data_IF_112954072235
#
_entry.id   IF_112954072235
#
_cell.length_a   1.000
_cell.length_b   1.000
_cell.length_c   1.000
_cell.angle_alpha   90.00
_cell.angle_beta   90.00
_cell.angle_gamma   90.00
#
_symmetry.space_group_name_H-M   'P 1'
#
loop_
_entity.id
_entity.type
_entity.pdbx_description
1 polymer ?
#
# COMPACT_ATOMS: atom_id res chain seq x y z
N UNK A 1 20.48 -98.33 -1.69
CA UNK A 1 20.49 -97.10 -0.67
C UNK A 1 22.26 -96.33 -0.84
N UNK A 2 21.73 -95.05 -0.64
CA UNK A 2 23.22 -93.90 0.20
C UNK A 2 22.51 -92.82 -0.10
N UNK A 3 22.14 -91.87 1.07
CA UNK A 3 21.85 -90.63 0.71
C UNK A 3 23.42 -89.74 1.69
N UNK A 4 23.44 -89.10 0.51
CA UNK A 4 24.87 -88.00 0.91
C UNK A 4 24.23 -86.61 0.77
N UNK A 5 23.92 -85.31 1.96
CA UNK A 5 23.89 -84.36 1.45
C UNK A 5 24.57 -83.93 1.98
N UNK A 6 25.39 -82.66 1.21
CA UNK A 6 26.13 -81.35 1.47
C UNK A 6 26.26 -80.25 0.92
N UNK A 7 25.63 -79.14 1.35
CA UNK A 7 26.67 -77.63 1.43
C UNK A 7 25.94 -77.02 -0.32
N UNK A 8 25.42 -76.38 -0.09
CA UNK A 8 25.68 -74.83 -0.70
C UNK A 8 27.07 -74.29 -0.96
N UNK A 9 27.73 -73.62 -1.80
CA UNK A 9 27.24 -72.57 -2.17
C UNK A 9 27.33 -72.32 -4.03
N UNK A 10 26.54 -71.95 -5.13
CA UNK A 10 26.74 -71.48 -6.77
C UNK A 10 25.74 -70.47 -6.68
N UNK A 11 26.26 -69.12 -6.14
CA UNK A 11 26.09 -68.01 -6.86
C UNK A 11 25.12 -68.12 -8.30
N UNK A 12 24.36 -67.98 -8.50
CA UNK A 12 23.33 -67.69 -9.90
C UNK A 12 23.11 -66.40 -9.65
N UNK A 13 23.40 -65.54 -9.98
CA UNK A 13 23.18 -64.30 -10.28
C UNK A 13 21.99 -64.44 -11.27
N UNK A 14 20.83 -64.56 -10.83
CA UNK A 14 19.27 -64.38 -11.69
C UNK A 14 19.46 -62.95 -12.26
N UNK A 15 20.26 -62.24 -13.05
CA UNK A 15 19.77 -61.04 -13.41
C UNK A 15 18.67 -61.00 -14.14
N UNK A 16 17.53 -60.64 -13.25
CA UNK A 16 16.20 -60.51 -14.01
C UNK A 16 16.63 -58.54 -14.18
N UNK A 17 17.15 -58.41 -15.11
CA UNK A 17 17.27 -57.14 -15.90
C UNK A 17 15.68 -56.69 -15.55
N UNK A 18 15.52 -56.42 -14.77
CA UNK A 18 14.05 -55.16 -14.77
C UNK A 18 14.48 -53.78 -15.33
N UNK A 19 13.96 -54.13 -17.12
CA UNK A 19 14.07 -52.91 -17.57
C UNK A 19 13.47 -52.24 -16.91
N UNK A 20 13.66 -51.31 -15.31
CA UNK A 20 13.41 -50.14 -15.24
C UNK A 20 12.62 -49.28 -15.88
N UNK A 21 11.89 -49.17 -17.03
CA UNK A 21 11.73 -47.70 -17.15
C UNK A 21 12.03 -46.65 -16.37
N UNK A 22 13.36 -46.23 -15.76
CA UNK A 22 13.19 -45.02 -15.52
C UNK A 22 12.62 -43.71 -16.88
N UNK A 23 11.60 -43.78 -16.64
CA UNK A 23 10.41 -42.65 -17.34
C UNK A 23 11.46 -41.62 -16.45
N UNK A 24 12.37 -41.33 -17.23
CA UNK A 24 13.03 -39.81 -17.45
C UNK A 24 11.94 -38.10 -17.49
N UNK A 25 11.35 -38.56 -16.34
CA UNK A 25 10.17 -37.29 -16.13
C UNK A 25 10.92 -35.97 -16.32
N UNK A 26 11.84 -35.86 -17.58
CA UNK A 26 12.51 -34.48 -17.39
C UNK A 26 11.09 -33.56 -18.02
N UNK A 27 10.56 -33.28 -17.40
CA UNK A 27 9.73 -32.48 -17.19
C UNK A 27 9.55 -31.30 -16.54
N UNK A 28 11.03 -30.22 -17.22
CA UNK A 28 11.45 -28.82 -16.53
C UNK A 28 9.90 -28.25 -16.26
N UNK A 29 10.07 -28.00 -14.79
CA UNK A 29 8.54 -27.55 -14.30
C UNK A 29 8.55 -26.80 -15.39
N UNK A 30 7.19 -25.94 -15.90
CA UNK A 30 6.83 -25.00 -16.67
C UNK A 30 6.53 -24.11 -15.38
N UNK A 31 7.56 -23.08 -15.56
CA UNK A 31 7.56 -21.69 -14.53
C UNK A 31 6.01 -21.59 -14.00
N UNK A 32 5.96 -21.60 -12.62
CA UNK A 32 4.63 -21.08 -12.01
C UNK A 32 4.02 -19.90 -12.51
N UNK A 33 3.30 -20.10 -13.12
CA UNK A 33 2.59 -18.25 -13.79
C UNK A 33 2.08 -17.41 -12.31
N UNK A 34 2.96 -16.19 -11.85
CA UNK A 34 2.87 -15.69 -10.66
C UNK A 34 1.40 -15.07 -11.48
N UNK A 35 0.49 -15.18 -10.20
CA UNK A 35 -1.12 -14.41 -9.92
C UNK A 35 -1.02 -13.01 -9.96
N UNK A 36 -2.12 -12.51 -10.62
CA UNK A 36 -1.79 -11.14 -10.65
C UNK A 36 -3.14 -10.74 -9.89
N UNK A 37 -2.87 -10.23 -8.73
CA UNK A 37 -4.23 -9.26 -8.26
C UNK A 37 -4.19 -8.33 -8.89
N UNK A 38 -5.82 -8.26 -9.34
CA UNK A 38 -6.50 -7.04 -10.14
C UNK A 38 -6.95 -6.01 -9.61
N UNK A 39 -7.13 -6.77 -7.69
CA UNK A 39 -8.04 -5.71 -7.08
C UNK A 39 -7.20 -5.81 -5.20
N UNK A 40 -7.59 -4.61 -4.32
CA UNK A 40 -6.95 -5.00 -3.19
C UNK A 40 -6.97 -6.05 -2.48
N UNK A 41 -5.84 -6.57 -1.93
CA UNK A 41 -6.08 -7.69 -0.70
C UNK A 41 -5.95 -7.44 0.09
N UNK A 42 -5.74 -6.20 0.80
CA UNK A 42 -5.80 -5.43 2.61
C UNK A 42 -6.79 -6.72 3.24
N UNK A 43 -6.29 -7.76 4.17
CA UNK A 43 -7.19 -7.90 5.14
C UNK A 43 -8.17 -7.12 5.77
N UNK A 44 -9.34 -7.42 6.08
CA UNK A 44 -10.13 -6.04 6.92
C UNK A 44 -9.33 -6.44 8.42
N UNK A 45 -8.78 -6.87 8.63
CA UNK A 45 -7.47 -6.94 9.92
C UNK A 45 -6.64 -7.53 10.40
N UNK A 46 -5.57 -7.19 10.83
CA UNK A 46 -4.04 -7.95 11.35
C UNK A 46 -4.12 -7.79 12.62
N UNK A 47 -3.40 -9.12 13.14
CA UNK A 47 -3.01 -8.83 14.55
C UNK A 47 -4.49 -8.82 15.27
N UNK A 48 -5.26 -8.99 14.42
CA UNK A 48 -6.36 -8.68 15.67
C UNK A 48 -7.15 -7.11 15.64
N UNK A 49 -6.54 -6.44 15.38
CA UNK A 49 -7.04 -4.79 14.67
C UNK A 49 -7.22 -4.59 13.64
N UNK A 50 -8.17 -3.71 12.73
CA UNK A 50 -8.69 -3.54 11.63
C UNK A 50 -7.95 -2.70 11.24
N UNK A 51 -7.66 -3.03 9.93
CA UNK A 51 -6.58 -2.28 9.21
C UNK A 51 -7.46 -0.79 8.14
N UNK A 52 -6.83 -0.04 8.58
CA UNK A 52 -7.40 1.45 8.19
C UNK A 52 -6.34 1.59 6.62
N UNK A 53 -6.61 1.50 5.74
CA UNK A 53 -6.90 2.02 4.01
C UNK A 53 -5.91 3.61 4.44
N UNK A 54 -4.63 3.13 3.83
CA UNK A 54 -3.76 4.83 3.76
C UNK A 54 -3.58 5.75 2.88
N UNK A 55 -3.59 4.52 1.77
CA UNK A 55 -3.42 4.58 0.21
C UNK A 55 -2.37 3.36 -0.48
N UNK A 56 -1.84 3.83 -1.54
CA UNK A 56 -1.27 2.80 -2.50
C UNK A 56 0.21 3.67 -2.34
N UNK A 57 1.49 2.12 -2.81
CA UNK A 57 2.59 2.87 -3.51
C UNK A 57 2.65 1.54 -5.34
N UNK A 58 3.38 2.31 -5.70
CA UNK A 58 3.71 1.37 -7.43
C UNK A 58 5.37 1.40 -7.16
N UNK A 59 5.28 -0.06 -7.56
CA UNK A 59 6.54 -0.75 -7.17
C UNK A 59 7.04 -1.12 -8.61
N UNK A 60 8.51 -1.06 -9.03
CA UNK A 60 8.44 -1.98 -10.52
C UNK A 60 8.99 -3.19 -10.47
N UNK A 61 8.91 -4.42 -9.15
CA UNK A 61 9.59 -5.11 -8.96
C UNK A 61 8.68 -6.02 -7.91
N UNK A 62 8.42 -7.00 -7.58
CA UNK A 62 8.13 -7.94 -6.52
C UNK A 62 8.74 -8.01 -5.65
N UNK A 63 9.90 -8.87 -5.96
CA UNK A 63 11.21 -8.53 -5.22
C UNK A 63 12.18 -7.50 -5.28
N UNK A 64 11.84 -7.14 -4.11
CA UNK A 64 12.69 -5.87 -3.40
C UNK A 64 13.45 -5.70 -1.84
N UNK A 65 13.92 -4.53 -1.50
CA UNK A 65 14.00 -4.02 -0.18
C UNK A 65 12.96 -3.28 -0.04
N UNK A 66 12.41 -3.28 1.63
CA UNK A 66 11.62 -2.95 2.27
C UNK A 66 12.66 -2.06 3.11
N UNK A 67 12.41 -0.85 3.52
CA UNK A 67 13.07 -0.10 4.33
C UNK A 67 12.22 0.73 5.17
N UNK A 68 12.29 0.76 6.84
CA UNK A 68 11.62 1.59 7.42
C UNK A 68 12.44 2.41 8.24
N UNK A 69 11.73 3.41 9.05
CA UNK A 69 12.04 4.94 9.89
C UNK A 69 10.87 5.34 10.67
N UNK A 70 11.34 5.99 11.25
CA UNK A 70 10.77 6.91 12.00
C UNK A 70 10.50 8.07 11.29
N UNK A 71 8.84 8.18 10.52
CA UNK A 71 9.14 9.10 9.96
C UNK A 71 8.98 10.79 11.11
N UNK A 72 8.80 11.12 11.73
CA UNK A 72 8.56 12.35 12.76
C UNK A 72 9.96 12.41 13.85
N UNK A 73 9.61 12.32 15.08
CA UNK A 73 10.46 12.89 15.88
C UNK A 73 11.03 11.13 16.69
N UNK A 74 12.15 10.40 16.61
CA UNK A 74 12.63 9.49 17.23
C UNK A 74 12.34 9.30 18.66
N UNK A 75 11.28 8.96 19.31
CA UNK A 75 10.56 8.67 20.31
C UNK A 75 10.32 7.35 21.15
N UNK A 76 10.50 6.42 20.91
CA UNK A 76 10.70 5.36 20.87
C UNK A 76 9.13 4.20 20.50
N UNK A 77 9.32 4.53 19.44
CA UNK A 77 8.01 3.74 18.81
C UNK A 77 8.35 2.19 18.13
N UNK A 78 7.93 1.56 18.89
CA UNK A 78 7.95 -0.09 18.66
C UNK A 78 6.85 -0.76 17.35
N UNK A 79 7.38 -1.41 16.21
CA UNK A 79 6.40 -1.69 15.64
C UNK A 79 6.99 -2.99 15.15
N UNK A 80 5.66 -3.70 14.54
CA UNK A 80 5.78 -4.52 12.98
C UNK A 80 5.89 -4.44 11.62
N UNK A 81 5.98 -5.07 11.01
CA UNK A 81 5.66 -4.76 9.45
C UNK A 81 5.44 -6.03 9.33
N UNK A 82 3.84 -5.95 8.25
CA UNK A 82 3.20 -7.15 7.65
C UNK A 82 3.32 -6.77 6.09
N UNK A 83 3.84 -7.84 5.41
CA UNK A 83 3.43 -7.81 4.31
C UNK A 83 3.46 -9.16 3.45
N UNK A 84 1.97 -9.00 2.95
CA UNK A 84 0.58 -9.94 2.47
C UNK A 84 0.52 -10.63 3.38
N UNK A 85 0.20 -10.85 4.73
CA UNK A 85 0.13 -11.79 5.83
C UNK A 85 1.56 -12.29 6.57
N UNK A 86 2.75 -12.27 6.18
CA UNK A 86 3.85 -12.13 7.03
C UNK A 86 4.26 -11.18 7.35
N UNK A 87 4.99 -11.56 8.73
CA UNK A 87 5.74 -10.16 9.44
C UNK A 87 7.02 -10.68 8.97
N UNK A 88 7.73 -9.16 8.67
CA UNK A 88 8.89 -9.03 7.31
C UNK A 88 9.96 -8.58 8.61
N UNK A 89 9.12 -7.81 9.29
CA UNK A 89 10.12 -7.00 10.52
C UNK A 89 9.05 -7.02 12.34
N UNK A 90 9.78 -7.47 13.03
CA UNK A 90 9.07 -7.87 14.38
C UNK A 90 9.56 -7.31 15.28
N UNK A 91 8.62 -6.74 15.74
CA UNK A 91 8.84 -5.57 17.08
C UNK A 91 10.22 -5.07 17.69
N UNK A 92 10.33 -4.42 16.65
CA UNK A 92 11.32 -3.07 16.25
C UNK A 92 10.98 -2.05 16.70
N UNK A 93 12.48 -1.18 17.47
CA UNK A 93 12.25 0.09 18.17
C UNK A 93 12.54 1.24 16.68
N UNK A 94 11.76 1.83 16.27
CA UNK A 94 12.46 2.93 15.12
C UNK A 94 13.46 3.86 15.76
N UNK A 95 14.57 4.22 14.59
CA UNK A 95 15.25 4.95 14.29
C UNK A 95 15.07 6.05 13.16
N UNK A 96 15.76 6.97 13.31
CA UNK A 96 15.17 7.94 12.35
C UNK A 96 16.19 7.39 10.76
N UNK A 97 15.69 8.04 10.19
CA UNK A 97 16.41 7.88 8.25
C UNK A 97 17.65 7.78 8.19
N UNK A 98 18.70 8.17 8.69
CA UNK A 98 19.92 7.79 9.18
C UNK A 98 19.92 6.19 9.53
N UNK A 99 19.14 5.95 10.16
CA UNK A 99 19.75 3.83 10.57
C UNK A 99 18.48 3.33 10.41
N UNK A 100 17.72 3.34 8.80
CA UNK A 100 16.79 2.15 8.62
C UNK A 100 17.42 1.08 8.76
N UNK A 101 15.93 0.13 9.24
CA UNK A 101 15.52 -1.02 9.21
C UNK A 101 15.38 -1.89 8.02
N UNK A 102 15.83 -2.59 7.81
CA UNK A 102 15.98 -3.07 5.82
C UNK A 102 15.75 -4.40 5.83
N UNK A 103 14.73 -4.98 5.11
CA UNK A 103 14.20 -6.23 4.76
C UNK A 103 14.02 -6.31 3.37
N UNK A 104 15.31 -7.69 2.63
CA UNK A 104 14.47 -8.04 0.90
C UNK A 104 13.40 -8.75 1.72
N UNK A 105 12.26 -8.99 0.45
CA UNK A 105 11.01 -9.38 0.09
C UNK A 105 10.99 -9.51 -0.99
N UNK A 106 10.13 -10.48 -1.35
CA UNK A 106 9.58 -11.06 -2.23
C UNK A 106 7.95 -10.95 -1.87
N UNK A 107 6.77 -9.96 -2.61
CA UNK A 107 5.50 -9.94 -2.39
C UNK A 107 5.18 -11.28 -3.19
N UNK A 108 5.33 -11.84 -4.25
CA UNK A 108 4.83 -13.49 -4.37
C UNK A 108 3.70 -12.99 -5.30
N UNK A 109 3.26 -11.60 -5.58
CA UNK A 109 2.09 -11.69 -6.54
C UNK A 109 2.63 -9.97 -7.38
N UNK A 110 1.88 -10.28 -8.55
CA UNK A 110 1.85 -9.21 -9.20
C UNK A 110 0.51 -8.36 -9.20
N UNK A 111 0.68 -6.92 -9.44
CA UNK A 111 -0.33 -6.52 -9.30
C UNK A 111 -0.70 -5.85 -7.97
N UNK A 112 -1.81 -6.17 -7.62
CA UNK A 112 -1.77 -6.10 -5.62
C UNK A 112 -1.46 -7.07 -4.83
N UNK A 113 -0.68 -6.26 -3.71
CA UNK A 113 0.11 -6.51 -2.72
C UNK A 113 -0.51 -5.59 -1.76
N UNK A 114 0.16 -6.01 -0.21
CA UNK A 114 0.09 -4.83 1.03
C UNK A 114 1.14 -4.47 2.01
N UNK A 115 0.96 -3.60 2.54
CA UNK A 115 1.94 -3.83 3.71
C UNK A 115 1.14 -3.19 4.76
N UNK A 116 1.24 -3.69 5.81
CA UNK A 116 0.55 -3.18 7.19
C UNK A 116 1.46 -2.62 8.51
N UNK A 117 1.61 -1.63 8.75
CA UNK A 117 2.52 -1.34 10.18
C UNK A 117 1.27 -1.64 11.49
N UNK A 118 2.15 -2.20 12.25
CA UNK A 118 1.27 -2.90 13.70
C UNK A 118 2.26 -2.08 14.84
N UNK A 119 1.27 -1.21 15.45
CA UNK A 119 1.96 -0.78 16.32
C UNK A 119 1.65 -1.21 17.92
N UNK A 120 3.47 -1.78 18.59
CA UNK A 120 3.19 -2.12 20.02
C UNK A 120 3.12 -1.28 20.82
N UNK A 121 3.19 0.06 20.66
CA UNK A 121 3.48 1.10 21.70
C UNK A 121 2.32 2.47 20.46
N UNK A 122 2.76 3.84 21.82
CA UNK A 122 2.34 4.95 20.85
C UNK A 122 3.64 5.82 21.08
N UNK A 123 4.87 5.31 20.81
CA UNK A 123 5.91 6.42 21.38
C UNK A 123 5.58 7.06 22.55
N UNK A 124 6.71 7.93 22.93
CA UNK A 124 5.94 9.41 23.77
C UNK A 124 5.42 10.41 23.09
N UNK A 125 5.09 10.34 21.47
CA UNK A 125 4.08 11.49 20.84
C UNK A 125 3.19 10.46 20.07
N UNK A 126 2.29 10.22 20.62
CA UNK A 126 1.10 9.62 19.38
C UNK A 126 0.42 10.35 18.11
N UNK A 127 0.09 9.58 17.03
CA UNK A 127 0.54 7.93 16.85
C UNK A 127 1.55 7.50 16.66
N UNK A 128 1.77 6.52 16.40
CA UNK A 128 3.14 5.84 15.81
C UNK A 128 2.97 5.48 14.43
N UNK A 129 4.33 6.03 13.97
CA UNK A 129 4.07 6.93 12.86
C UNK A 129 5.83 6.26 12.39
N UNK A 130 5.33 5.43 11.04
CA UNK A 130 6.53 4.89 10.03
C UNK A 130 6.47 5.24 8.67
N UNK A 131 7.93 5.75 8.21
CA UNK A 131 8.27 6.01 7.09
C UNK A 131 8.25 4.03 6.35
N UNK A 132 7.80 3.83 5.53
CA UNK A 132 8.29 2.23 4.68
C UNK A 132 8.85 3.04 3.28
N UNK A 133 9.81 2.73 2.94
CA UNK A 133 10.14 2.76 2.00
C UNK A 133 10.87 1.42 1.19
N UNK A 134 10.39 1.46 -0.31
CA UNK A 134 10.26 0.31 -1.46
C UNK A 134 10.59 0.93 -2.23
N UNK A 135 11.85 0.29 -2.75
CA UNK A 135 12.84 0.76 -4.20
C UNK A 135 12.91 1.83 -4.42
N UNK A 136 12.57 2.96 -2.74
CA UNK A 136 13.18 4.38 -3.00
C UNK A 136 11.98 5.22 -3.44
N UNK A 137 10.25 4.60 -3.20
CA UNK A 137 9.43 5.09 -3.21
C UNK A 137 8.88 4.98 -1.38
N UNK A 138 8.57 6.37 -0.73
CA UNK A 138 8.64 6.23 0.32
C UNK A 138 6.75 6.50 0.77
N UNK A 139 6.03 5.82 2.11
CA UNK A 139 5.07 6.30 2.32
C UNK A 139 4.81 6.21 3.64
N UNK A 140 3.98 6.83 4.20
CA UNK A 140 3.72 7.43 5.85
C UNK A 140 2.70 6.36 6.15
N UNK A 141 3.25 5.58 6.85
CA UNK A 141 2.03 4.92 7.49
C UNK A 141 1.79 5.09 9.26
N UNK A 142 0.72 4.99 9.44
CA UNK A 142 0.50 5.21 10.81
C UNK A 142 -0.29 4.36 11.68
N UNK A 143 -0.15 4.08 12.91
CA UNK A 143 -1.09 3.00 13.39
C UNK A 143 -1.32 3.95 15.39
N UNK A 144 -1.89 3.20 15.41
CA UNK A 144 -2.34 3.06 17.21
C UNK A 144 -2.57 1.94 17.48
N UNK A 145 -2.99 2.25 19.15
CA UNK A 145 -3.57 0.47 19.70
C UNK A 145 -4.52 0.22 19.41
N UNK A 146 -5.14 0.91 19.28
CA UNK A 146 -6.98 0.58 18.23
C UNK A 146 -6.93 -0.42 16.85
N UNK A 147 -6.25 0.13 15.84
CA UNK A 147 -6.01 -0.08 14.37
C UNK A 147 -5.23 -0.08 13.75
N UNK A 148 -4.12 -0.40 12.64
CA UNK A 148 -3.10 -0.24 11.91
C UNK A 148 -3.62 0.27 10.93
N UNK A 149 -2.36 0.72 10.46
CA UNK A 149 -2.64 1.44 8.85
C UNK A 149 -2.02 0.65 7.59
N UNK A 150 -2.71 0.49 6.87
CA UNK A 150 -1.73 -0.62 5.85
C UNK A 150 -2.57 0.32 4.59
N UNK A 151 -1.57 0.01 3.50
CA UNK A 151 -0.70 0.77 2.20
C UNK A 151 -1.16 -0.95 0.93
N UNK A 152 -1.52 -0.42 -0.21
CA UNK A 152 -1.41 -1.19 -1.18
C UNK A 152 -0.21 -1.07 -2.26
N UNK A 153 0.34 -2.20 -2.55
CA UNK A 153 1.59 -2.27 -2.96
C UNK A 153 1.67 -2.47 -4.40
N UNK A 154 1.68 -2.54 -5.11
CA UNK A 154 1.41 -2.56 -6.49
C UNK A 154 2.18 -2.67 -7.41
N UNK A 155 2.54 -3.95 -8.16
CA UNK A 155 3.88 -4.19 -9.06
C UNK A 155 2.91 -3.58 -10.49
N UNK A 156 3.69 -2.74 -10.95
CA UNK A 156 3.26 -2.46 -12.30
C UNK A 156 3.75 -3.12 -13.30
N UNK A 157 3.08 -2.78 -14.71
CA UNK A 157 3.53 -3.96 -15.65
C UNK A 157 1.85 -4.40 -15.94
N UNK A 158 1.26 -4.84 -15.32
CA UNK A 158 -0.03 -5.65 -14.91
C UNK A 158 -1.42 -5.15 -15.11
N UNK A 159 -1.41 -4.05 -15.73
CA UNK A 159 -2.71 -3.32 -16.04
C UNK A 159 -3.49 -2.92 -15.04
N UNK A 160 -2.85 -2.83 -13.71
CA UNK A 160 -3.23 -2.50 -12.71
C UNK A 160 -2.51 -1.29 -11.97
N UNK A 161 -2.84 0.00 -11.40
CA UNK A 161 -1.99 0.84 -10.58
C UNK A 161 -2.87 1.39 -9.58
N UNK A 162 -2.52 2.16 -8.68
CA UNK A 162 -2.86 3.17 -7.59
C UNK A 162 -4.51 3.46 -8.03
N UNK A 163 -4.79 3.78 -9.49
CA UNK A 163 -6.43 4.05 -9.94
C UNK A 163 -7.18 3.31 -9.73
N UNK A 164 -6.87 2.24 -9.25
CA UNK A 164 -7.56 0.88 -8.57
C UNK A 164 -8.00 0.59 -7.73
N UNK A 165 -7.29 1.42 -6.79
CA UNK A 165 -7.20 0.93 -5.39
C UNK A 165 -8.10 1.66 -4.36
N UNK A 166 -9.51 1.22 -4.60
CA UNK A 166 -10.50 2.12 -3.67
C UNK A 166 -11.89 1.27 -3.58
N UNK A 167 -12.41 0.61 -2.33
CA UNK A 167 -13.50 -0.23 -2.65
C UNK A 167 -14.44 0.18 -2.80
N UNK A 168 -15.39 0.45 -3.33
CA UNK A 168 -16.87 0.41 -3.46
C UNK A 168 -18.22 0.95 -2.88
N UNK A 169 -19.16 1.52 -3.06
CA UNK A 169 -20.10 2.44 -2.60
C UNK A 169 -20.97 2.79 -3.22
N UNK A 170 -21.61 2.26 -4.63
CA UNK A 170 -22.76 2.29 -5.22
C UNK A 170 -23.42 3.56 -5.98
N UNK A 171 -24.08 3.84 -7.48
CA UNK A 171 -24.96 5.15 -7.66
C UNK A 171 -24.70 4.97 -9.13
N UNK A 172 -25.18 3.92 -9.97
CA UNK A 172 -25.64 4.08 -11.24
C UNK A 172 -25.97 5.00 -12.39
N UNK A 173 -25.21 4.51 -13.81
CA UNK A 173 -25.74 5.42 -15.01
C UNK A 173 -24.82 4.55 -15.69
N UNK A 174 -25.01 3.78 -17.02
CA UNK A 174 -24.14 3.55 -18.05
C UNK A 174 -23.56 4.30 -18.92
N UNK A 175 -22.81 4.01 -19.49
CA UNK A 175 -20.92 4.46 -19.93
C UNK A 175 -19.72 3.65 -20.71
N UNK A 176 -19.99 2.69 -22.17
CA UNK A 176 -18.90 1.92 -22.88
C UNK A 176 -18.09 3.47 -22.55
N UNK A 177 -16.90 3.04 -21.99
CA UNK A 177 -15.35 3.73 -22.85
C UNK A 177 -14.47 4.86 -22.85
N UNK A 178 -13.97 4.93 -22.20
CA UNK A 178 -12.80 5.27 -21.88
C UNK A 178 -12.60 6.46 -20.12
N UNK A 179 -12.16 5.93 -19.68
CA UNK A 179 -11.47 6.69 -18.44
C UNK A 179 -11.35 8.30 -18.48
N UNK A 180 -11.53 9.19 -17.29
CA UNK A 180 -11.64 10.35 -18.00
C UNK A 180 -10.38 11.30 -17.59
N UNK A 181 -8.97 10.60 -17.49
CA UNK A 181 -7.75 11.04 -16.85
C UNK A 181 -8.40 11.81 -16.48
N UNK A 182 -9.32 12.16 -15.51
CA UNK A 182 -9.45 13.13 -14.24
C UNK A 182 -9.34 12.72 -12.89
N UNK A 183 -9.50 13.43 -11.81
CA UNK A 183 -9.74 13.02 -10.49
C UNK A 183 -10.37 14.01 -9.58
N UNK A 184 -10.42 14.10 -8.22
CA UNK A 184 -11.47 15.37 -7.85
C UNK A 184 -10.01 16.03 -6.73
N UNK A 185 -10.33 17.44 -6.08
CA UNK A 185 -9.53 17.63 -5.10
C UNK A 185 -10.67 18.64 -4.35
N UNK A 186 -10.16 18.54 -3.08
CA UNK A 186 -11.18 19.40 -2.01
C UNK A 186 -10.07 19.55 -0.68
N UNK A 187 -9.53 21.29 -0.96
CA UNK A 187 -9.25 21.87 0.14
C UNK A 187 -10.55 21.98 0.96
N UNK A 188 -9.82 21.61 2.44
CA UNK A 188 -10.99 22.20 3.44
C UNK A 188 -9.95 22.73 4.79
N UNK A 189 -10.25 23.15 6.24
CA UNK A 189 -10.03 23.31 7.34
C UNK A 189 -11.21 22.52 8.17
N UNK A 190 -10.26 21.91 9.47
CA UNK A 190 -11.00 21.54 11.07
C UNK A 190 -11.27 22.83 11.51
N UNK A 191 -11.32 23.84 11.21
CA UNK A 191 -11.77 25.16 12.00
C UNK A 191 -11.92 26.32 11.39
N UNK A 192 -12.55 27.49 12.07
CA UNK A 192 -12.62 28.96 11.58
C UNK A 192 -11.16 29.60 11.73
N UNK A 193 -10.44 30.22 10.90
CA UNK A 193 -9.13 30.74 11.38
C UNK A 193 -9.26 32.38 11.21
N UNK A 194 -10.87 33.02 11.59
CA UNK A 194 -11.33 34.26 11.83
C UNK A 194 -10.93 35.11 10.86
N UNK A 195 -10.13 34.72 8.84
CA UNK A 195 -10.00 35.50 8.36
C UNK A 195 -10.79 35.74 6.97
N UNK A 196 -12.09 35.65 7.39
CA UNK A 196 -13.11 34.87 5.96
C UNK A 196 -12.82 34.16 5.30
N UNK A 197 -13.76 34.45 4.33
CA UNK A 197 -13.47 32.75 3.44
C UNK A 197 -11.74 33.30 2.64
N UNK A 198 -11.37 31.92 2.77
CA UNK A 198 -10.12 31.04 1.73
C UNK A 198 -10.67 30.67 0.17
N UNK A 199 -9.57 31.81 -0.84
CA UNK A 199 -9.40 31.92 -1.95
C UNK A 199 -7.88 30.63 -1.65
N UNK A 200 -8.56 29.65 -2.89
CA UNK A 200 -7.75 28.46 -3.07
C UNK A 200 -7.26 28.83 -4.52
N UNK A 201 -6.11 29.03 -4.76
CA UNK A 201 -5.69 28.66 -6.71
C UNK A 201 -5.05 26.73 -6.54
N UNK A 202 -5.38 26.37 -7.66
CA UNK A 202 -4.79 25.35 -8.27
C UNK A 202 -4.26 25.73 -9.32
N UNK A 203 -2.75 25.55 -9.24
CA UNK A 203 -1.82 26.21 -10.77
C UNK A 203 -2.45 25.65 -12.36
N UNK A 204 -3.16 26.53 -12.82
CA UNK A 204 -3.28 25.86 -14.51
C UNK A 204 -5.08 25.36 -14.20
N UNK A 205 -5.45 25.07 -13.36
CA UNK A 205 -7.12 24.91 -12.96
C UNK A 205 -7.72 25.92 -12.97
N UNK A 206 -7.84 26.33 -12.03
CA UNK A 206 -8.53 27.66 -11.73
C UNK A 206 -8.62 27.90 -10.00
N UNK A 207 -9.59 28.58 -9.12
CA UNK A 207 -10.01 28.74 -8.07
C UNK A 207 -11.40 28.70 -7.37
N UNK A 208 -11.39 27.97 -6.19
CA UNK A 208 -12.51 28.04 -5.17
C UNK A 208 -12.13 28.49 -3.92
N UNK A 209 -13.17 28.64 -3.12
CA UNK A 209 -13.71 29.00 -1.96
C UNK A 209 -13.68 28.33 -0.83
N UNK A 210 -13.25 27.76 0.71
CA UNK A 210 -13.34 27.14 1.40
C UNK A 210 -14.68 28.63 2.25
N UNK A 211 -16.08 27.99 2.60
CA UNK A 211 -16.63 29.12 3.11
C UNK A 211 -16.99 28.44 4.38
N UNK A 212 -17.41 26.84 4.58
CA UNK A 212 -17.11 26.08 5.88
C UNK A 212 -15.95 24.99 5.76
N UNK A 213 -16.60 24.98 7.16
CA UNK A 213 -15.12 24.35 8.00
C UNK A 213 -15.82 22.83 8.52
N UNK A 214 -14.89 21.26 8.54
CA UNK A 214 -14.96 20.58 9.43
C UNK A 214 -14.16 20.04 10.38
N UNK A 215 -14.95 20.49 11.91
CA UNK A 215 -14.40 20.40 13.15
C UNK A 215 -14.39 18.53 13.05
N UNK A 216 -13.51 17.93 13.47
CA UNK A 216 -13.70 16.65 13.90
C UNK A 216 -13.66 15.50 12.60
N UNK A 217 -14.01 15.88 11.19
CA UNK A 217 -13.98 14.68 10.39
C UNK A 217 -12.72 15.35 9.24
N UNK A 218 -12.34 14.17 8.47
CA UNK A 218 -11.96 14.66 7.49
C UNK A 218 -13.09 14.61 6.24
N UNK A 219 -13.51 15.44 5.44
CA UNK A 219 -14.74 15.45 4.47
C UNK A 219 -14.06 15.09 3.28
N UNK A 220 -14.91 14.06 2.37
CA UNK A 220 -14.92 13.83 1.09
C UNK A 220 -15.03 14.65 0.11
N UNK A 221 -14.64 14.43 -1.36
CA UNK A 221 -14.63 14.93 -2.51
C UNK A 221 -16.29 15.62 -2.83
N UNK A 222 -17.30 15.34 -1.90
CA UNK A 222 -18.64 15.59 -2.53
C UNK A 222 -19.31 16.58 -2.67
N UNK A 223 -20.07 17.29 -3.85
CA UNK A 223 -19.86 18.55 -3.43
C UNK A 223 -21.66 19.22 -2.25
N UNK A 224 -20.93 19.05 -1.23
CA UNK A 224 -21.64 19.09 -0.40
C UNK A 224 -21.62 21.12 0.53
N UNK A 225 -21.24 21.61 -0.33
CA UNK A 225 -21.18 23.19 -0.41
C UNK A 225 -20.05 23.75 0.61
N UNK A 226 -19.13 22.69 1.36
CA UNK A 226 -18.00 22.70 2.13
C UNK A 226 -16.73 22.20 1.60
N UNK A 227 -15.84 23.19 2.48
CA UNK A 227 -14.29 23.26 1.36
C UNK A 227 -13.81 23.87 0.05
N UNK A 228 -13.04 23.50 -0.47
CA UNK A 228 -12.89 24.37 -1.87
C UNK A 228 -12.19 23.20 -2.82
N UNK A 229 -13.37 23.11 -3.84
CA UNK A 229 -13.54 21.93 -4.56
C UNK A 229 -12.92 21.95 -5.78
N UNK A 230 -12.51 21.10 -6.75
CA UNK A 230 -11.60 21.00 -7.75
C UNK A 230 -12.37 19.81 -8.16
N UNK A 231 -13.23 20.04 -9.30
CA UNK A 231 -13.68 18.46 -9.55
C UNK A 231 -12.85 18.20 -11.10
N UNK A 232 -13.00 17.24 -11.51
CA UNK A 232 -12.31 16.47 -13.29
C UNK A 232 -11.46 17.32 -13.32
N UNK A 233 -9.94 17.33 -12.48
CA UNK A 233 -9.03 17.60 -12.73
C UNK A 233 -8.17 16.99 -13.13
N UNK A 234 -7.69 16.88 -14.25
CA UNK A 234 -6.50 16.14 -15.37
C UNK A 234 -5.70 15.31 -14.21
N UNK A 235 -5.26 14.38 -14.53
CA UNK A 235 -4.13 13.31 -13.71
C UNK A 235 -2.86 13.89 -13.91
N UNK A 236 -2.41 14.17 -12.68
CA UNK A 236 -0.70 15.34 -12.89
C UNK A 236 -0.70 16.02 -11.16
N UNK A 237 0.48 16.57 -11.00
CA UNK A 237 0.63 17.25 -10.25
C UNK A 237 0.68 18.93 -10.05
N UNK A 238 -0.33 19.21 -9.49
CA UNK A 238 -0.31 20.94 -9.13
C UNK A 238 0.06 21.47 -7.74
N UNK A 239 0.88 22.70 -8.39
CA UNK A 239 0.85 23.56 -6.93
C UNK A 239 -0.27 24.29 -6.51
N UNK A 240 -0.23 24.52 -5.54
CA UNK A 240 -1.48 25.45 -5.00
C UNK A 240 -0.70 26.74 -4.05
N UNK A 241 -1.82 27.72 -4.33
CA UNK A 241 -1.70 28.64 -3.18
C UNK A 241 -2.99 28.95 -2.52
N UNK A 242 -2.98 29.22 -1.40
CA UNK A 242 -3.95 29.85 -0.64
C UNK A 242 -4.19 30.55 0.35
N UNK A 243 -4.86 31.51 0.21
CA UNK A 243 -4.88 33.06 1.22
C UNK A 243 -6.41 33.49 1.40
N UNK A 244 -6.49 34.21 3.24
CA UNK A 244 -7.04 34.79 3.23
C UNK A 244 -6.80 36.24 4.05
N UNK A 245 -7.78 36.82 4.99
CA UNK A 245 -6.57 38.27 5.16
C UNK A 245 -5.94 37.75 6.47
N UNK A 246 -4.42 37.43 6.15
CA UNK A 246 -3.29 37.66 7.31
C UNK A 246 -3.00 35.96 7.45
N UNK A 247 -3.60 35.19 6.38
CA UNK A 247 -3.00 33.90 6.27
C UNK A 247 -2.67 33.49 4.40
N UNK A 248 -1.47 32.36 4.40
CA UNK A 248 -1.52 32.10 2.93
C UNK A 248 -0.78 30.48 3.61
N UNK A 249 -1.16 30.01 2.47
CA UNK A 249 -0.66 28.53 2.87
C UNK A 249 -0.59 28.31 0.91
N UNK A 250 0.56 27.32 0.76
CA UNK A 250 1.60 26.89 -0.91
C UNK A 250 1.66 25.37 -0.36
N UNK A 251 1.46 24.57 -1.68
CA UNK A 251 1.76 23.40 -1.72
C UNK A 251 2.07 23.16 -3.07
N UNK A 252 2.25 21.28 -2.94
CA UNK A 252 1.65 20.52 -4.30
C UNK A 252 0.23 19.89 -3.63
N UNK A 253 -0.64 19.18 -4.57
CA UNK A 253 -1.31 18.82 -4.50
C UNK A 253 -1.43 17.15 -6.19
N UNK A 254 -1.43 16.00 -5.74
CA UNK A 254 -1.06 14.82 -6.94
C UNK A 254 -2.71 14.86 -7.13
N UNK A 255 -3.40 14.80 -8.24
CA UNK A 255 -4.47 14.03 -8.53
C UNK A 255 -4.52 12.94 -9.85
N UNK A 256 -4.96 12.06 -9.18
CA UNK A 256 -4.77 10.81 -10.09
C UNK A 256 -6.57 10.11 -10.27
N UNK A 257 -6.36 9.88 -11.69
CA UNK A 257 -7.66 9.28 -12.49
C UNK A 257 -8.95 8.67 -11.49
N UNK A 258 -9.68 9.16 -11.57
CA UNK A 258 -10.80 9.02 -10.61
C UNK A 258 -10.65 8.69 -9.34
N UNK A 259 -10.04 9.64 -8.90
CA UNK A 259 -9.80 9.74 -7.15
C UNK A 259 -10.48 11.04 -6.61
N UNK A 260 -10.26 11.01 -5.08
CA UNK A 260 -10.60 12.36 -4.42
C UNK A 260 -9.39 12.15 -3.56
N UNK A 261 -8.65 13.24 -3.87
CA UNK A 261 -7.50 13.66 -3.18
C UNK A 261 -8.17 15.19 -1.81
N UNK A 262 -7.92 15.11 -0.59
CA UNK A 262 -8.24 16.22 0.04
C UNK A 262 -6.92 16.59 1.60
N UNK A 263 -7.09 18.06 1.01
CA UNK A 263 -5.98 18.66 1.69
C UNK A 263 -6.41 19.75 2.54
N UNK A 264 -5.83 19.30 4.04
CA UNK A 264 -6.09 20.41 5.22
C UNK A 264 -5.32 21.41 5.30
N UNK A 265 -5.87 22.88 5.07
CA UNK A 265 -5.15 23.67 5.32
C UNK A 265 -5.14 23.93 7.08
N UNK A 266 -3.37 24.19 7.21
CA UNK A 266 -3.20 23.94 9.09
C UNK A 266 -2.15 25.45 9.24
N UNK A 267 -2.25 26.17 9.83
CA UNK A 267 -1.87 27.32 10.23
C UNK A 267 -0.71 26.63 11.09
#
# INVERSE_FOLDING_TARGET
>A
MKKLKYLLPAFFAFALLFISCEKEDDADPEPEQIEVNEESIIPSSNMGRPNNYLGCIEISSRITTISVWDHGTVDGDIVSIIANGNTIIDEQTLNGPSDPISVDYDFGYNGYNYVTLYAHNLGDIPPNTCTVAINGVEFVLEANLDANGAVDVIVQGYGVDCSNSGGNGGGGGGGNGGGSNKGDVKFWTNQDFGCGSISVELNGIGTSTISRYYPGSTPNCDPDGGGGNFNDVPAGTYTYTASCQGYQWNGSVTVTEDSCFTMQLTL
#
